data_IF_832097852830
#
_entry.id   IF_832097852830
#
_cell.length_a   1.000
_cell.length_b   1.000
_cell.length_c   1.000
_cell.angle_alpha   90.00
_cell.angle_beta   90.00
_cell.angle_gamma   90.00
#
_symmetry.space_group_name_H-M   'P 1'
#
loop_
_entity.id
_entity.type
_entity.pdbx_description
1 polymer ?
#
# COMPACT_ATOMS: atom_id res chain seq x y z
N UNK A 1 31.03 -12.65 -4.57
CA UNK A 1 31.30 -11.33 -4.69
C UNK A 1 31.43 -10.67 -3.30
N UNK A 2 32.45 -9.61 -2.99
CA UNK A 2 33.13 -9.28 -1.96
C UNK A 2 31.83 -8.52 -1.15
N UNK A 3 31.20 -8.47 -0.20
CA UNK A 3 30.35 -7.61 0.64
C UNK A 3 30.97 -6.60 0.47
N UNK A 4 30.48 -5.03 0.48
CA UNK A 4 31.03 -3.68 0.81
C UNK A 4 30.81 -3.45 2.17
N UNK A 5 31.47 -3.66 3.00
CA UNK A 5 31.32 -2.58 4.21
C UNK A 5 32.03 -1.14 4.40
N UNK A 6 30.53 -0.62 3.99
CA UNK A 6 30.38 1.17 4.50
C UNK A 6 29.57 1.18 5.19
N UNK A 7 30.20 2.17 6.72
CA UNK A 7 29.14 2.95 7.80
C UNK A 7 28.57 1.51 8.96
N UNK A 8 28.88 1.18 10.25
CA UNK A 8 28.10 0.61 11.12
C UNK A 8 26.67 0.13 11.03
N UNK A 9 26.30 -0.36 10.19
CA UNK A 9 24.80 -1.05 9.85
C UNK A 9 25.22 -2.41 9.50
N UNK A 10 24.32 -3.20 9.08
CA UNK A 10 23.89 -4.51 9.19
C UNK A 10 24.35 -4.41 7.06
N UNK A 11 25.32 -5.55 6.80
CA UNK A 11 25.77 -5.72 5.39
C UNK A 11 24.76 -4.78 4.42
N UNK A 12 25.15 -4.32 3.28
CA UNK A 12 24.82 -4.28 1.83
C UNK A 12 24.60 -5.78 1.31
N UNK A 13 23.51 -6.76 1.18
CA UNK A 13 23.77 -7.92 0.14
C UNK A 13 23.03 -7.18 -1.52
N UNK A 14 22.60 -6.07 -1.43
CA UNK A 14 22.33 -5.54 -2.72
C UNK A 14 23.19 -4.52 -3.61
N UNK A 15 23.87 -4.71 -4.52
CA UNK A 15 24.58 -3.58 -5.28
C UNK A 15 23.74 -2.05 -5.28
N UNK A 16 24.09 -1.09 -5.93
CA UNK A 16 23.60 0.12 -6.58
C UNK A 16 22.23 0.07 -7.14
N UNK A 17 22.72 -0.70 -8.37
CA UNK A 17 21.78 -1.22 -9.45
C UNK A 17 20.37 -1.93 -9.37
N UNK A 18 20.80 -2.93 -7.68
CA UNK A 18 20.10 -3.97 -7.61
C UNK A 18 18.73 -2.93 -6.50
N UNK A 19 19.51 -2.54 -5.69
CA UNK A 19 18.59 -1.54 -4.61
C UNK A 19 18.22 -0.54 -5.30
N UNK A 20 18.33 0.05 -6.61
CA UNK A 20 17.69 1.06 -7.17
C UNK A 20 16.33 0.14 -7.88
N UNK A 21 16.57 -0.73 -8.35
CA UNK A 21 15.63 -1.41 -8.86
C UNK A 21 14.11 -2.14 -7.91
N UNK A 22 15.05 -2.79 -6.70
CA UNK A 22 14.01 -3.01 -5.61
C UNK A 22 13.34 -1.57 -5.24
N UNK A 23 13.91 -0.19 -5.14
CA UNK A 23 12.95 0.39 -5.10
C UNK A 23 12.01 1.51 -6.31
N UNK A 24 12.20 0.76 -7.33
CA UNK A 24 11.33 0.95 -8.68
C UNK A 24 9.72 -0.24 -8.12
N UNK A 25 10.33 -1.37 -7.36
CA UNK A 25 9.07 -2.22 -7.27
C UNK A 25 8.92 -1.89 -5.95
N UNK A 26 8.88 -1.24 -5.18
CA UNK A 26 8.24 -0.11 -4.28
C UNK A 26 7.04 0.83 -4.41
N UNK A 27 8.27 1.68 -5.60
CA UNK A 27 6.78 2.89 -6.13
C UNK A 27 5.60 2.09 -6.78
N UNK A 28 5.83 0.40 -7.17
CA UNK A 28 4.67 0.74 -7.99
C UNK A 28 3.31 0.40 -7.17
N UNK A 29 3.36 -0.14 -6.22
CA UNK A 29 2.29 -0.30 -5.53
C UNK A 29 1.81 0.97 -5.06
N UNK A 30 2.43 2.07 -4.49
CA UNK A 30 1.33 3.60 -4.58
C UNK A 30 0.98 3.69 -6.29
N UNK A 31 1.79 4.11 -7.01
CA UNK A 31 1.19 4.13 -8.59
C UNK A 31 -0.21 3.65 -8.50
N UNK A 32 -0.25 2.36 -8.05
CA UNK A 32 -1.81 1.34 -8.35
C UNK A 32 -2.53 1.91 -7.24
N UNK A 33 -2.13 2.70 -6.14
CA UNK A 33 -3.06 2.84 -4.92
C UNK A 33 -3.16 2.08 -3.78
N UNK A 34 -2.03 1.61 -3.99
CA UNK A 34 -1.88 0.14 -2.62
C UNK A 34 -0.70 0.67 -1.74
N UNK A 35 -0.72 0.44 -0.44
CA UNK A 35 -0.36 0.93 0.49
C UNK A 35 1.27 0.08 0.74
N UNK A 36 2.40 0.96 0.92
CA UNK A 36 3.33 -0.27 0.81
C UNK A 36 3.64 -0.68 2.39
N UNK A 37 3.19 -1.38 2.85
CA UNK A 37 3.01 -2.52 4.28
C UNK A 37 4.49 -3.01 4.46
N UNK A 38 4.81 -2.82 5.64
CA UNK A 38 6.19 -3.56 5.93
C UNK A 38 6.10 -4.95 5.34
N UNK A 39 5.15 -5.80 5.84
CA UNK A 39 5.26 -7.63 5.49
C UNK A 39 5.16 -7.38 3.90
N UNK A 40 4.73 -6.57 3.27
CA UNK A 40 4.07 -6.67 1.73
C UNK A 40 6.28 -6.20 1.06
N UNK A 41 6.70 -5.35 1.46
CA UNK A 41 7.99 -4.96 1.71
C UNK A 41 9.14 -6.07 1.59
N UNK A 42 8.86 -6.87 3.01
CA UNK A 42 9.56 -7.93 3.01
C UNK A 42 9.40 -9.18 1.90
N UNK A 43 8.57 -9.13 1.77
CA UNK A 43 8.02 -10.73 0.98
C UNK A 43 8.43 -10.22 -0.62
N UNK A 44 8.47 -9.10 -1.44
CA UNK A 44 8.59 -8.34 -2.49
C UNK A 44 10.46 -8.52 -2.60
N UNK A 45 10.97 -8.33 -1.38
CA UNK A 45 12.67 -7.95 -1.22
C UNK A 45 13.01 -9.80 -1.08
N UNK A 46 12.45 -10.16 -0.55
CA UNK A 46 12.90 -12.06 -0.68
C UNK A 46 12.32 -12.57 -1.69
N UNK A 47 11.07 -12.54 -2.52
CA UNK A 47 11.81 -13.03 -3.58
C UNK A 47 12.43 -12.10 -4.82
N UNK A 48 12.56 -10.92 -4.97
CA UNK A 48 13.90 -10.22 -5.20
C UNK A 48 14.93 -11.07 -4.88
N UNK A 49 15.50 -10.86 -3.76
CA UNK A 49 16.65 -11.62 -3.49
C UNK A 49 17.10 -13.16 -4.01
N UNK A 50 15.42 -13.95 -3.95
CA UNK A 50 15.77 -15.51 -4.34
C UNK A 50 15.86 -15.13 -5.81
N UNK A 51 15.51 -14.31 -7.11
CA UNK A 51 15.25 -13.91 -8.32
C UNK A 51 16.56 -14.00 -8.44
N UNK A 52 17.71 -13.17 -7.64
CA UNK A 52 19.31 -12.71 -7.87
C UNK A 52 19.69 -13.99 -7.45
N UNK A 53 19.14 -15.27 -7.00
CA UNK A 53 20.01 -16.18 -6.16
C UNK A 53 20.96 -16.29 -4.80
N UNK A 54 20.44 -14.98 -4.22
CA UNK A 54 20.50 -14.75 -2.61
C UNK A 54 19.36 -15.49 -2.17
N UNK A 55 20.24 -16.31 -1.21
CA UNK A 55 19.52 -17.29 -0.02
C UNK A 55 19.43 -16.41 1.15
N UNK A 56 19.43 -15.26 1.11
CA UNK A 56 19.08 -14.21 1.86
C UNK A 56 18.39 -13.91 2.25
N UNK A 57 16.84 -13.85 3.64
CA UNK A 57 15.59 -13.86 4.08
C UNK A 57 15.80 -12.52 4.77
N UNK A 58 15.20 -11.53 4.38
CA UNK A 58 15.04 -10.13 4.46
C UNK A 58 14.13 -10.08 5.82
N UNK A 59 14.46 -9.07 6.69
CA UNK A 59 13.79 -9.49 8.18
C UNK A 59 13.33 -7.78 8.14
N UNK A 60 12.83 -7.36 9.03
CA UNK A 60 12.16 -5.65 9.55
C UNK A 60 13.92 -5.02 10.02
N UNK A 61 14.61 -5.16 10.65
CA UNK A 61 15.62 -4.92 10.93
C UNK A 61 16.59 -4.10 9.19
N UNK A 62 16.71 -5.68 8.74
CA UNK A 62 17.41 -5.32 7.18
C UNK A 62 16.43 -4.42 6.35
N UNK A 63 15.20 -4.26 6.08
CA UNK A 63 13.74 -3.29 5.43
C UNK A 63 14.26 -1.68 6.10
N UNK A 64 14.00 -2.12 7.41
CA UNK A 64 14.40 -0.45 8.14
C UNK A 64 16.02 -0.09 7.52
N UNK A 65 17.27 -0.61 7.72
CA UNK A 65 18.38 -0.10 7.40
C UNK A 65 18.34 -0.10 5.89
N UNK A 66 17.46 -0.42 4.74
CA UNK A 66 17.89 -0.42 3.59
C UNK A 66 16.55 1.04 3.25
N UNK A 67 15.44 1.11 3.60
CA UNK A 67 14.52 2.43 3.82
C UNK A 67 15.43 3.83 4.31
N UNK A 68 16.12 3.40 5.58
CA UNK A 68 16.92 4.62 6.11
C UNK A 68 18.07 5.33 4.77
N UNK A 69 18.63 4.00 3.60
CA UNK A 69 19.42 4.24 2.82
C UNK A 69 18.76 5.22 1.39
N UNK A 70 17.41 5.22 1.39
CA UNK A 70 16.49 5.20 -0.06
C UNK A 70 15.25 5.96 0.47
N UNK A 71 15.47 6.33 1.95
CA UNK A 71 14.39 7.41 2.22
C UNK A 71 13.70 8.90 1.86
N UNK A 72 14.78 9.29 0.53
CA UNK A 72 13.97 10.36 -0.37
C UNK A 72 13.38 9.31 -1.47
N UNK A 73 13.63 8.07 -1.77
CA UNK A 73 12.94 7.22 -2.59
C UNK A 73 11.63 7.12 -2.23
N UNK A 74 11.68 5.78 -1.19
CA UNK A 74 10.48 5.31 -0.57
C UNK A 74 9.74 6.35 0.13
N UNK A 75 8.20 6.42 -0.31
CA UNK A 75 7.52 7.09 0.45
C UNK A 75 6.55 5.77 1.30
N UNK A 76 6.40 5.92 2.48
CA UNK A 76 5.95 5.21 3.63
C UNK A 76 4.34 6.11 3.53
N UNK A 77 3.32 4.98 3.48
CA UNK A 77 1.78 5.24 4.00
C UNK A 77 1.92 4.22 5.51
N UNK A 78 1.55 5.12 6.62
CA UNK A 78 1.01 4.13 7.47
C UNK A 78 -0.32 3.54 6.70
N UNK A 79 -0.76 2.48 6.96
CA UNK A 79 -1.97 1.71 7.19
C UNK A 79 -3.29 2.57 7.51
N UNK A 80 -4.25 2.90 6.77
CA UNK A 80 -5.44 3.04 7.48
C UNK A 80 -6.10 1.72 7.81
N UNK A 81 -6.81 1.49 9.18
CA UNK A 81 -7.01 0.72 9.56
C UNK A 81 -8.91 0.22 8.83
N UNK A 82 -8.88 -0.63 8.17
CA UNK A 82 -10.42 -0.79 7.72
C UNK A 82 -11.30 -1.15 9.27
N UNK A 83 -12.72 -0.79 9.19
CA UNK A 83 -13.27 -0.72 10.27
C UNK A 83 -13.01 -2.40 10.16
N UNK A 84 -13.61 -2.98 11.42
CA UNK A 84 -13.39 -4.34 11.94
C UNK A 84 -14.61 -5.10 10.67
N UNK A 85 -15.87 -4.98 10.94
CA UNK A 85 -16.90 -5.15 10.16
C UNK A 85 -16.71 -5.35 8.42
N UNK A 86 -16.10 -4.55 8.33
CA UNK A 86 -15.57 -3.75 6.77
C UNK A 86 -14.22 -5.16 6.35
N UNK A 87 -12.85 -5.58 7.10
CA UNK A 87 -12.21 -6.64 7.03
C UNK A 87 -12.85 -7.79 6.89
N UNK A 88 -13.89 -8.07 8.35
CA UNK A 88 -14.75 -9.28 8.20
C UNK A 88 -14.80 -10.03 6.86
N UNK A 89 -16.28 -8.80 6.30
CA UNK A 89 -16.76 -9.56 5.43
C UNK A 89 -16.61 -8.99 4.12
N UNK A 90 -15.28 -8.45 3.74
CA UNK A 90 -14.85 -7.90 2.40
C UNK A 90 -14.09 -9.53 2.01
N UNK A 91 -14.90 -10.69 1.61
CA UNK A 91 -14.94 -12.08 0.82
C UNK A 91 -14.23 -11.74 -0.63
N UNK A 92 -14.18 -12.87 -1.51
CA UNK A 92 -13.84 -12.78 -2.91
C UNK A 92 -14.99 -12.78 -3.46
N UNK A 93 -15.85 -13.55 -2.78
CA UNK A 93 -17.37 -13.38 -3.14
C UNK A 93 -17.95 -12.21 -3.47
N UNK A 94 -17.77 -11.43 -2.22
CA UNK A 94 -17.95 -10.04 -1.84
C UNK A 94 -17.98 -8.98 -2.87
N UNK A 95 -16.39 -9.28 -3.05
CA UNK A 95 -15.65 -8.69 -3.92
C UNK A 95 -16.36 -8.36 -5.50
N UNK A 96 -16.45 -9.92 -6.06
CA UNK A 96 -16.91 -10.28 -7.13
C UNK A 96 -18.26 -9.75 -7.50
N UNK A 97 -19.47 -10.28 -6.34
CA UNK A 97 -20.20 -9.78 -6.61
C UNK A 97 -20.69 -7.75 -6.58
N UNK A 98 -19.59 -7.18 -5.99
CA UNK A 98 -19.91 -5.68 -6.29
C UNK A 98 -19.64 -5.19 -7.43
N UNK A 99 -18.55 -6.07 -8.01
CA UNK A 99 -18.21 -5.77 -9.18
C UNK A 99 -19.28 -5.97 -10.57
N UNK A 100 -19.51 -7.16 -10.20
CA UNK A 100 -21.09 -7.18 -10.90
C UNK A 100 -22.16 -6.70 -11.11
N UNK A 101 -22.18 -6.47 -9.98
CA UNK A 101 -23.30 -5.07 -9.73
C UNK A 101 -23.22 -3.72 -10.17
N UNK A 102 -22.09 -3.61 -10.38
CA UNK A 102 -21.55 -2.28 -10.78
C UNK A 102 -21.96 -1.87 -12.01
N UNK A 103 -20.79 -3.04 -12.64
CA UNK A 103 -20.99 -3.01 -14.13
C UNK A 103 -22.77 -3.31 -14.91
N UNK A 104 -23.11 -4.04 -14.56
CA UNK A 104 -25.00 -4.28 -15.21
C UNK A 104 -25.37 -2.76 -14.50
N UNK A 105 -25.24 -2.20 -13.73
CA UNK A 105 -25.85 -0.99 -12.80
C UNK A 105 -25.65 0.16 -13.94
N UNK A 106 -24.27 0.26 -14.60
CA UNK A 106 -23.41 0.88 -15.28
C UNK A 106 -24.14 0.51 -17.41
N UNK A 107 -24.11 -0.91 -17.21
CA UNK A 107 -24.57 -0.85 -18.78
C UNK A 107 -25.85 -0.79 -18.93
N UNK A 108 -26.77 -0.89 -17.24
CA UNK A 108 -28.40 -0.79 -17.91
C UNK A 108 -28.33 0.91 -17.92
N UNK A 109 -27.65 1.48 -17.17
CA UNK A 109 -27.77 3.32 -17.46
C UNK A 109 -26.87 3.80 -18.41
N UNK A 110 -26.37 2.89 -19.33
CA UNK A 110 -25.78 3.74 -20.83
C UNK A 110 -24.46 4.63 -19.94
N UNK A 111 -23.77 4.13 -18.99
CA UNK A 111 -23.06 5.02 -18.28
C UNK A 111 -21.29 4.35 -18.26
N UNK A 112 -20.82 3.91 -18.81
CA UNK A 112 -19.63 2.93 -18.94
C UNK A 112 -18.91 3.84 -19.72
N UNK A 113 -19.34 5.40 -20.28
CA UNK A 113 -18.65 5.80 -21.15
C UNK A 113 -18.86 7.21 -20.92
N UNK A 114 -19.63 7.34 -19.86
CA UNK A 114 -19.68 8.41 -19.64
C UNK A 114 -19.76 8.91 -17.85
N UNK A 115 -18.60 8.87 -17.23
CA UNK A 115 -18.67 8.72 -16.00
C UNK A 115 -18.51 10.69 -15.42
N UNK A 116 -18.78 11.42 -16.20
CA UNK A 116 -19.12 12.72 -15.51
C UNK A 116 -20.85 12.76 -15.52
N UNK A 117 -21.17 11.92 -15.47
CA UNK A 117 -23.09 11.90 -15.12
C UNK A 117 -23.18 11.20 -13.89
N UNK A 118 -22.20 10.73 -13.42
CA UNK A 118 -22.40 10.10 -11.86
C UNK A 118 -22.32 11.36 -10.96
N UNK A 119 -22.85 11.38 -9.84
CA UNK A 119 -22.99 12.44 -8.99
C UNK A 119 -23.11 11.85 -7.66
N UNK A 120 -22.06 12.13 -6.99
CA UNK A 120 -22.60 12.33 -5.73
C UNK A 120 -23.62 12.34 -4.68
N UNK A 121 -24.34 11.87 -3.88
CA UNK A 121 -25.23 11.81 -3.20
C UNK A 121 -25.45 11.85 -1.78
N UNK A 122 -24.31 11.85 -1.19
CA UNK A 122 -24.00 11.72 0.19
C UNK A 122 -24.11 12.68 1.12
N UNK A 123 -25.14 12.63 2.55
CA UNK A 123 -25.09 13.46 3.12
C UNK A 123 -24.15 13.62 4.41
N UNK A 124 -22.99 14.54 4.82
CA UNK A 124 -22.08 13.91 5.33
C UNK A 124 -22.73 14.64 6.88
N UNK A 125 -23.14 13.77 7.45
CA UNK A 125 -23.52 13.34 8.70
C UNK A 125 -23.05 14.75 9.65
N UNK A 126 -24.14 16.37 9.95
CA UNK A 126 -23.32 17.01 11.18
C UNK A 126 -22.68 16.69 11.96
N UNK A 127 -21.99 15.87 12.82
CA UNK A 127 -21.32 16.37 13.69
C UNK A 127 -21.43 17.22 14.81
N UNK A 128 -22.54 17.36 15.65
CA UNK A 128 -22.81 18.74 16.87
C UNK A 128 -21.56 18.17 17.72
N UNK A 129 -20.11 18.85 17.35
CA UNK A 129 -19.55 18.98 18.73
C UNK A 129 -19.86 20.00 19.46
N UNK A 130 -20.68 20.47 19.47
CA UNK A 130 -21.73 21.75 20.63
C UNK A 130 -21.71 20.92 21.72
N UNK A 131 -20.80 20.52 22.57
CA UNK A 131 -20.43 20.67 24.14
C UNK A 131 -20.28 22.11 24.51
N UNK A 132 -21.37 22.76 24.08
CA UNK A 132 -22.19 24.12 24.90
C UNK A 132 -21.59 23.89 26.06
N UNK A 133 -21.29 24.05 27.34
CA UNK A 133 -21.94 24.45 28.79
C UNK A 133 -22.61 25.29 28.90
N UNK A 134 -23.41 25.29 29.27
CA UNK A 134 -25.00 26.30 29.96
C UNK A 134 -24.05 26.33 31.09
N UNK A 135 -23.59 27.78 31.25
CA UNK A 135 -23.01 28.36 32.61
C UNK A 135 -24.72 28.93 32.82
N UNK A 136 -25.38 28.49 33.96
CA UNK A 136 -26.13 29.12 34.60
C UNK A 136 -25.47 29.48 35.91
#
# INVERSE_FOLDING_TARGET
>A
MPLQKIGAGRCRYLIDNEENHLVSLFQILPNYGFSLTAGVAIQISFEYMKSLGLFFKPGRKWLQAFVNRHRMKIKWKKEEKLEPIRSEKFTEETRRGWFSLLKLTLEKLDLMDKPCQIFNADETGFSDKTSGKVLT
#
